data_IF_253281127009
#
_entry.id   IF_253281127009
#
_cell.length_a   1.000
_cell.length_b   1.000
_cell.length_c   1.000
_cell.angle_alpha   90.00
_cell.angle_beta   90.00
_cell.angle_gamma   90.00
#
_symmetry.space_group_name_H-M   'P 1'
#
loop_
_entity.id
_entity.type
_entity.pdbx_description
1 polymer ?
#
# COMPACT_ATOMS: atom_id res chain seq x y z
N UNK A 1 42.73 -7.14 15.53
CA UNK A 1 41.91 -7.11 14.34
C UNK A 1 40.27 -6.62 14.80
N UNK A 2 40.13 -5.84 13.74
CA UNK A 2 39.25 -4.29 14.00
C UNK A 2 38.09 -4.80 13.09
N UNK A 3 37.01 -5.33 13.52
CA UNK A 3 36.06 -5.80 12.93
C UNK A 3 34.98 -4.44 12.62
N UNK A 4 35.10 -3.64 11.19
CA UNK A 4 34.60 -2.75 10.64
C UNK A 4 32.95 -3.42 10.08
N UNK A 5 32.14 -2.59 11.05
CA UNK A 5 30.56 -3.05 11.17
C UNK A 5 30.10 -2.02 9.97
N UNK A 6 30.18 -2.80 8.50
CA UNK A 6 29.54 -2.04 7.36
C UNK A 6 27.78 -1.76 7.56
N UNK A 7 27.65 -1.04 8.30
CA UNK A 7 26.06 -1.09 8.24
C UNK A 7 25.54 -0.93 7.30
N UNK A 8 24.72 -1.21 7.03
CA UNK A 8 24.14 -1.87 5.24
C UNK A 8 22.91 -0.27 5.16
N UNK A 9 23.24 0.26 4.49
CA UNK A 9 22.57 1.52 3.55
C UNK A 9 21.55 0.72 3.08
N UNK A 10 20.40 0.58 3.78
CA UNK A 10 19.11 -0.20 3.27
C UNK A 10 18.67 0.93 2.76
N UNK A 11 18.87 1.35 1.23
CA UNK A 11 18.24 1.66 0.15
C UNK A 11 16.44 1.07 0.25
N UNK A 12 16.05 1.57 0.43
CA UNK A 12 14.59 1.01 0.49
C UNK A 12 13.94 1.46 -1.05
N UNK A 13 14.05 0.36 -1.97
CA UNK A 13 13.88 0.65 -3.55
C UNK A 13 12.59 1.11 -3.46
N UNK A 14 11.96 1.83 -3.81
CA UNK A 14 11.06 2.72 -4.69
C UNK A 14 10.27 2.41 -4.45
N UNK A 15 8.97 2.50 -4.09
CA UNK A 15 7.35 2.57 -3.68
C UNK A 15 7.12 2.34 -5.51
N UNK A 16 7.10 1.12 -6.09
CA UNK A 16 6.27 1.48 -7.50
C UNK A 16 6.02 -0.52 -8.08
N UNK A 17 4.86 -0.56 -7.56
CA UNK A 17 3.79 -1.47 -7.87
C UNK A 17 3.92 -1.04 -9.71
N UNK A 18 5.13 -1.23 -10.23
CA UNK A 18 5.24 -0.95 -12.05
C UNK A 18 5.11 -2.05 -12.38
N UNK A 19 3.97 -2.14 -12.98
CA UNK A 19 3.64 -3.15 -13.89
C UNK A 19 3.05 -4.67 -13.33
N UNK A 20 1.93 -5.41 -13.42
CA UNK A 20 1.72 -6.95 -13.60
C UNK A 20 3.22 -7.48 -14.21
N UNK A 21 4.03 -8.09 -13.21
CA UNK A 21 4.90 -9.19 -14.09
C UNK A 21 4.46 -10.24 -13.31
N UNK A 22 4.90 -11.33 -13.83
CA UNK A 22 4.64 -12.56 -13.47
C UNK A 22 5.12 -13.36 -11.65
N UNK A 23 5.63 -12.32 -11.40
CA UNK A 23 5.99 -12.46 -10.13
C UNK A 23 5.17 -11.25 -9.05
N UNK A 24 4.51 -9.99 -9.50
CA UNK A 24 3.81 -9.07 -8.65
C UNK A 24 2.58 -9.83 -8.36
N UNK A 25 2.05 -9.85 -6.81
CA UNK A 25 1.35 -9.98 -6.03
C UNK A 25 -0.19 -9.81 -6.82
N UNK A 26 -0.58 -10.63 -6.80
CA UNK A 26 -2.49 -10.89 -7.54
C UNK A 26 -3.11 -10.12 -6.91
N UNK A 27 -3.48 -9.20 -7.11
CA UNK A 27 -4.66 -8.41 -6.31
C UNK A 27 -6.44 -8.75 -6.37
N UNK A 28 -6.73 -9.09 -5.06
CA UNK A 28 -7.85 -9.64 -5.07
C UNK A 28 -8.95 -8.35 -4.58
N UNK A 29 -8.64 -7.11 -4.12
CA UNK A 29 -9.52 -6.17 -3.69
C UNK A 29 -8.80 -5.24 -3.69
N UNK A 30 -9.26 -3.27 -4.18
CA UNK A 30 -9.14 -2.31 -3.75
C UNK A 30 -10.21 -1.36 -3.80
N UNK A 31 -9.77 -0.60 -2.87
CA UNK A 31 -10.78 0.80 -2.68
C UNK A 31 -10.32 2.53 -2.92
N UNK A 32 -10.55 3.20 -2.90
CA UNK A 32 -10.55 4.33 -2.86
C UNK A 32 -11.00 5.28 -2.02
N UNK A 33 -10.17 5.62 -0.61
CA UNK A 33 -11.08 6.05 0.47
C UNK A 33 -10.69 7.71 0.35
N UNK A 34 -10.03 7.78 -0.14
CA UNK A 34 -9.60 9.58 -0.29
C UNK A 34 -9.84 9.85 1.20
N UNK A 35 -8.95 10.27 2.10
CA UNK A 35 -8.65 10.12 3.26
C UNK A 35 -7.23 10.90 3.08
N UNK A 36 -7.82 12.19 3.84
CA UNK A 36 -6.31 13.12 4.10
C UNK A 36 -5.78 13.46 5.37
N UNK A 37 -4.56 13.27 5.77
CA UNK A 37 -3.48 13.51 6.48
C UNK A 37 -2.57 14.33 6.69
N UNK A 38 -3.11 15.40 7.81
CA UNK A 38 -2.28 16.46 8.17
C UNK A 38 -0.48 16.48 8.56
N UNK A 39 0.14 17.10 8.37
CA UNK A 39 1.84 16.91 8.40
C UNK A 39 1.80 16.28 10.02
N UNK A 40 1.56 16.80 11.08
CA UNK A 40 1.85 15.86 12.18
C UNK A 40 1.47 14.11 12.12
N UNK A 41 0.75 13.71 11.27
CA UNK A 41 -0.08 12.69 11.10
C UNK A 41 0.90 12.12 10.03
N UNK A 42 1.03 12.25 8.94
CA UNK A 42 1.64 12.11 8.16
C UNK A 42 3.45 11.39 8.52
N UNK A 43 3.68 12.27 8.99
CA UNK A 43 5.36 12.56 9.98
C UNK A 43 5.28 11.08 10.91
N UNK A 44 3.92 11.22 11.82
CA UNK A 44 4.36 10.54 12.92
C UNK A 44 3.87 9.23 12.27
N UNK A 45 3.18 8.98 11.25
CA UNK A 45 2.71 7.86 10.60
C UNK A 45 4.45 7.25 9.86
N UNK A 46 5.26 7.78 9.24
CA UNK A 46 6.57 7.52 8.66
C UNK A 46 7.14 7.34 9.39
N UNK A 47 7.66 8.11 10.69
CA UNK A 47 8.50 7.39 11.75
C UNK A 47 8.27 6.33 12.59
N UNK A 48 6.98 5.69 12.48
CA UNK A 48 6.44 4.62 13.05
C UNK A 48 6.76 3.55 12.51
N UNK A 49 6.41 3.76 10.98
CA UNK A 49 6.32 2.72 9.97
C UNK A 49 8.32 2.16 10.25
N UNK A 50 8.76 3.24 9.64
CA UNK A 50 10.20 2.97 9.53
C UNK A 50 11.22 2.30 11.20
N UNK A 51 9.77 2.11 12.17
CA UNK A 51 10.11 1.89 13.81
C UNK A 51 9.84 0.31 13.98
N UNK A 52 8.78 -0.07 13.05
CA UNK A 52 8.24 -1.73 12.47
C UNK A 52 8.45 -1.76 11.26
N UNK A 53 9.32 -1.38 11.07
CA UNK A 53 9.77 -1.91 9.24
C UNK A 53 10.32 -3.44 9.63
N UNK A 54 9.96 -4.12 8.14
CA UNK A 54 10.33 -5.50 8.00
C UNK A 54 11.62 -6.11 8.23
N UNK A 55 12.70 -4.79 7.90
CA UNK A 55 14.32 -5.16 8.13
C UNK A 55 14.42 -5.10 9.64
N UNK A 56 13.96 -4.76 10.44
CA UNK A 56 14.02 -4.50 11.84
C UNK A 56 12.94 -4.65 12.81
N UNK A 57 12.59 -6.30 12.38
CA UNK A 57 11.85 -6.82 12.78
C UNK A 57 10.52 -6.60 12.85
N UNK A 58 9.86 -6.05 12.19
CA UNK A 58 8.14 -5.83 11.59
C UNK A 58 7.56 -6.34 10.83
N UNK A 59 6.29 -5.21 10.70
CA UNK A 59 5.42 -6.22 9.36
C UNK A 59 5.19 -4.82 8.11
N UNK A 60 5.76 -3.65 8.18
CA UNK A 60 5.49 -2.43 7.25
C UNK A 60 6.94 -2.30 6.68
N UNK A 61 6.61 -1.75 5.16
CA UNK A 61 7.57 -1.47 4.17
C UNK A 61 7.17 0.20 3.84
N UNK A 62 7.75 1.21 4.80
CA UNK A 62 7.49 2.47 4.44
C UNK A 62 8.39 2.95 3.12
N UNK A 63 7.45 3.79 2.05
CA UNK A 63 7.89 4.64 0.88
C UNK A 63 7.47 5.79 0.60
N UNK A 64 7.34 7.06 -0.26
CA UNK A 64 7.07 8.29 -0.12
C UNK A 64 5.81 8.04 -1.13
N UNK A 65 5.32 6.95 -1.37
CA UNK A 65 3.73 7.26 -1.72
C UNK A 65 2.82 6.00 -1.30
N UNK A 66 3.36 5.16 0.09
CA UNK A 66 2.91 4.50 0.63
C UNK A 66 3.22 3.79 1.73
N UNK A 67 2.60 3.00 2.32
CA UNK A 67 3.16 1.52 3.24
C UNK A 67 2.92 -0.10 2.51
N UNK A 68 3.61 -0.54 2.33
CA UNK A 68 2.81 -2.17 2.55
C UNK A 68 3.51 -2.82 3.88
N UNK A 69 1.88 -3.81 3.37
CA UNK A 69 2.07 -4.52 4.77
C UNK A 69 2.25 -6.02 4.39
N UNK A 70 3.02 -6.19 5.37
CA UNK A 70 3.56 -7.61 5.06
C UNK A 70 3.18 -8.89 6.78
N UNK A 71 2.75 -10.16 6.01
CA UNK A 71 2.82 -11.25 7.19
C UNK A 71 4.02 -11.48 8.43
N UNK A 72 5.01 -10.74 8.27
CA UNK A 72 5.90 -11.21 9.09
C UNK A 72 7.29 -10.19 8.67
N UNK A 73 8.09 -10.03 9.25
CA UNK A 73 9.88 -9.19 9.03
C UNK A 73 9.95 -10.68 7.99
N UNK A 74 11.22 -9.53 6.98
CA UNK A 74 12.34 -10.22 5.87
C UNK A 74 12.97 -11.20 6.83
N UNK A 75 13.13 -12.30 6.46
CA UNK A 75 13.93 -13.76 6.33
C UNK A 75 14.91 -14.06 5.77
N UNK A 76 14.46 -13.39 4.47
CA UNK A 76 15.72 -13.55 3.08
C UNK A 76 16.73 -13.33 3.39
N UNK A 77 17.64 -14.48 2.45
CA UNK A 77 19.43 -13.86 2.42
C UNK A 77 19.41 -12.43 1.61
N UNK A 78 20.52 -11.73 2.17
CA UNK A 78 20.43 -10.02 1.69
C UNK A 78 19.27 -9.31 1.75
N UNK A 79 18.23 -9.57 2.75
CA UNK A 79 17.57 -8.36 3.00
C UNK A 79 16.44 -8.95 1.95
N UNK A 80 16.12 -9.91 1.10
CA UNK A 80 15.28 -10.41 0.56
C UNK A 80 13.49 -10.81 1.42
N UNK A 81 12.49 -10.91 1.17
CA UNK A 81 11.29 -10.99 1.67
C UNK A 81 11.47 -12.60 2.57
N UNK A 82 12.17 -13.44 2.26
CA UNK A 82 12.03 -14.99 2.74
C UNK A 82 10.98 -15.61 2.39
N UNK A 83 10.18 -15.83 3.59
CA UNK A 83 8.98 -16.60 4.14
C UNK A 83 7.51 -15.28 4.30
N UNK A 84 7.77 -14.06 4.11
CA UNK A 84 6.83 -13.60 4.48
C UNK A 84 6.33 -12.76 3.24
N UNK A 85 4.48 -12.77 2.89
CA UNK A 85 3.77 -12.55 2.23
C UNK A 85 3.84 -10.93 2.20
N UNK A 86 3.09 -10.61 1.42
CA UNK A 86 2.70 -9.07 0.98
C UNK A 86 1.07 -9.09 0.90
N UNK A 87 0.83 -8.81 2.33
CA UNK A 87 -0.71 -8.59 2.60
C UNK A 87 -1.56 -7.86 1.62
N UNK A 88 -0.73 -6.36 1.29
CA UNK A 88 -1.05 -5.15 0.86
C UNK A 88 -0.61 -3.84 1.18
N UNK A 89 -1.10 -3.30 0.84
CA UNK A 89 -0.59 -1.49 0.40
C UNK A 89 -2.02 -0.50 1.04
N UNK A 90 -1.25 0.67 1.90
CA UNK A 90 -2.19 1.94 1.63
C UNK A 90 -1.35 3.30 0.99
N UNK A 91 -1.49 3.69 -0.12
CA UNK A 91 -1.34 4.27 -0.98
C UNK A 91 -1.66 5.82 -1.31
N UNK A 92 -0.89 6.59 -0.59
CA UNK A 92 -1.22 7.97 -0.67
C UNK A 92 -0.31 8.94 -1.82
N UNK A 93 -0.75 10.37 -2.43
CA UNK A 93 0.20 11.22 -2.86
C UNK A 93 0.39 12.37 -2.15
N UNK A 94 2.00 13.11 -2.21
CA UNK A 94 1.89 14.03 -1.70
C UNK A 94 1.06 14.69 -2.55
N UNK A 95 0.73 16.34 -2.24
CA UNK A 95 -0.50 17.03 -3.35
C UNK A 95 0.85 18.25 -2.29
N UNK A 96 1.22 19.32 -3.39
CA UNK A 96 1.76 20.70 -3.69
C UNK A 96 0.91 21.90 -4.04
N UNK A 97 0.65 22.70 -3.85
CA UNK A 97 1.90 23.72 -2.95
C UNK A 97 1.75 23.96 -1.85
N UNK A 98 0.64 23.78 -0.74
CA UNK A 98 0.70 24.12 0.66
C UNK A 98 1.09 22.64 1.26
N UNK A 99 2.94 22.73 1.30
CA UNK A 99 3.30 21.50 1.42
C UNK A 99 2.75 20.95 3.21
N UNK A 100 2.95 19.59 3.03
CA UNK A 100 2.90 18.96 4.19
C UNK A 100 1.25 18.17 4.48
N UNK A 101 0.54 17.36 3.32
CA UNK A 101 -0.03 16.50 3.75
C UNK A 101 -0.04 15.46 2.84
N UNK A 102 -0.93 14.20 3.12
CA UNK A 102 -0.62 12.91 2.66
C UNK A 102 -2.21 13.02 1.60
N UNK A 103 -2.40 12.35 1.02
CA UNK A 103 -3.89 11.82 0.40
C UNK A 103 -3.76 10.33 0.39
N UNK A 104 -4.75 9.46 0.59
CA UNK A 104 -4.83 7.88 1.11
C UNK A 104 -5.92 8.23 -0.23
N UNK A 105 -5.69 7.71 -1.48
CA UNK A 105 -6.35 7.66 -2.42
C UNK A 105 -6.48 5.99 -2.67
N UNK A 106 -5.88 4.98 -2.39
CA UNK A 106 -5.89 3.60 -2.71
C UNK A 106 -5.76 2.85 -1.16
N UNK A 107 -6.69 2.14 -1.14
CA UNK A 107 -6.10 0.69 -0.11
C UNK A 107 -6.26 -0.29 -0.88
N UNK A 108 -5.15 -1.05 -1.23
CA UNK A 108 -5.29 -2.72 -1.63
C UNK A 108 -4.76 -4.04 -0.86
N UNK A 109 -5.94 -4.94 -1.39
CA UNK A 109 -5.75 -6.34 -0.20
C UNK A 109 -4.81 -7.64 -1.44
N UNK A 110 -3.88 -7.81 -1.33
CA UNK A 110 -3.42 -9.04 -2.14
C UNK A 110 -4.36 -10.14 -2.19
N UNK A 111 -4.53 -11.47 -2.94
CA UNK A 111 -4.98 -12.75 -2.96
C UNK A 111 -4.23 -13.25 -1.84
N UNK A 112 -2.98 -12.80 -1.48
CA UNK A 112 -2.41 -13.69 0.13
C UNK A 112 -2.95 -12.88 1.54
N UNK A 113 -3.07 -11.69 1.19
CA UNK A 113 -3.64 -11.08 2.05
C UNK A 113 -5.47 -11.46 2.53
N UNK A 114 -5.76 -11.45 1.63
CA UNK A 114 -7.41 -11.63 1.89
C UNK A 114 -7.43 -13.39 2.04
N UNK A 115 -6.59 -14.07 1.64
CA UNK A 115 -6.72 -15.85 1.87
C UNK A 115 -6.38 -15.91 3.22
N UNK A 116 -5.61 -14.81 3.86
CA UNK A 116 -5.07 -14.70 5.37
C UNK A 116 -6.46 -14.06 6.06
N UNK A 117 -7.22 -12.99 5.72
CA UNK A 117 -8.34 -13.01 6.30
C UNK A 117 -8.45 -11.40 6.14
N UNK A 118 -7.10 -10.51 5.80
CA UNK A 118 -7.05 -9.24 5.37
C UNK A 118 -8.35 -8.67 4.72
N UNK A 119 -8.61 -7.49 4.99
CA UNK A 119 -9.87 -6.63 4.25
C UNK A 119 -9.18 -5.07 4.02
N UNK A 120 -9.61 -3.79 3.29
CA UNK A 120 -9.01 -2.56 3.17
C UNK A 120 -9.77 -2.58 4.11
N UNK A 121 -10.23 -2.96 5.01
CA UNK A 121 -10.46 -2.02 6.36
C UNK A 121 -9.35 -2.15 7.30
N UNK A 122 -8.76 -3.93 7.28
CA UNK A 122 -7.83 -4.11 8.36
C UNK A 122 -6.65 -3.13 7.77
N UNK A 123 -6.10 -3.79 6.87
CA UNK A 123 -5.11 -2.79 6.17
C UNK A 123 -5.19 -1.53 6.58
N UNK A 124 -6.31 -0.45 6.34
CA UNK A 124 -5.89 0.57 6.66
C UNK A 124 -6.36 1.02 8.52
N UNK A 125 -6.83 0.30 8.87
CA UNK A 125 -7.00 0.37 10.48
C UNK A 125 -5.47 0.41 10.74
N UNK A 126 -4.55 -0.61 10.46
CA UNK A 126 -3.56 -1.32 11.04
C UNK A 126 -2.09 0.05 10.47
N UNK A 127 -2.14 0.78 9.48
CA UNK A 127 -1.43 1.62 8.78
C UNK A 127 -1.88 2.72 9.84
N UNK A 128 -3.46 3.92 9.42
CA UNK A 128 -3.68 4.29 10.05
C UNK A 128 -3.38 4.64 12.11
N UNK A 129 -3.17 3.45 12.70
CA UNK A 129 -2.92 3.11 14.18
C UNK A 129 -1.41 3.51 14.53
N UNK A 130 -0.68 3.58 13.76
CA UNK A 130 0.60 3.45 13.57
C UNK A 130 0.97 5.18 13.79
N UNK A 131 0.10 5.65 13.26
CA UNK A 131 -0.27 7.30 13.29
C UNK A 131 -0.91 7.76 14.94
N UNK A 132 -1.49 6.06 15.62
CA UNK A 132 -2.41 7.10 16.41
C UNK A 132 -3.75 7.43 16.23
N UNK A 133 -4.79 7.44 14.40
CA UNK A 133 -5.65 7.54 13.90
C UNK A 133 -6.19 6.56 13.65
N UNK A 134 -7.71 6.73 14.36
CA UNK A 134 -8.76 5.59 13.72
C UNK A 134 -8.89 5.66 11.90
N UNK A 135 -9.57 4.57 11.05
CA UNK A 135 -10.21 4.83 10.01
C UNK A 135 -11.52 5.09 9.82
N UNK A 136 -11.72 6.04 9.01
CA UNK A 136 -13.50 6.36 9.26
C UNK A 136 -13.88 5.24 8.53
N UNK A 137 -14.67 4.61 9.02
CA UNK A 137 -15.56 3.20 8.52
C UNK A 137 -15.93 3.68 6.69
N UNK A 138 -16.56 4.46 7.12
CA UNK A 138 -17.47 4.90 5.91
C UNK A 138 -16.62 5.43 4.66
N UNK A 139 -15.25 5.46 4.47
CA UNK A 139 -14.21 6.19 4.14
C UNK A 139 -14.19 4.76 2.77
N UNK A 140 -14.92 3.52 2.92
CA UNK A 140 -14.35 2.89 2.48
C UNK A 140 -15.29 2.44 1.16
N UNK A 141 -16.10 2.78 0.88
CA UNK A 141 -18.00 2.82 0.47
C UNK A 141 -17.57 3.11 -1.13
N UNK A 142 -17.38 1.46 -2.03
CA UNK A 142 -17.02 1.57 -3.27
C UNK A 142 -18.51 2.36 -3.90
N UNK A 143 -17.81 3.25 -4.45
CA UNK A 143 -18.98 4.04 -5.78
C UNK A 143 -19.20 2.90 -6.57
N UNK A 144 -20.46 2.01 -6.33
CA UNK A 144 -20.81 1.36 -7.27
C UNK A 144 -20.94 1.89 -8.54
N UNK A 145 -19.81 1.22 -9.49
CA UNK A 145 -19.67 1.55 -11.07
C UNK A 145 -21.01 2.32 -11.56
N UNK A 146 -21.13 3.32 -12.43
CA UNK A 146 -22.48 3.29 -12.87
C UNK A 146 -22.70 2.01 -13.63
N UNK A 147 -24.08 1.70 -14.04
CA UNK A 147 -24.26 0.76 -15.20
C UNK A 147 -23.85 1.08 -16.55
N UNK A 148 -23.68 0.27 -17.21
CA UNK A 148 -22.87 0.78 -18.14
C UNK A 148 -23.79 1.03 -19.18
N UNK A 149 -23.34 2.29 -19.98
CA UNK A 149 -23.96 2.68 -20.51
C UNK A 149 -24.56 2.08 -22.07
N UNK A 150 -26.06 1.73 -22.48
CA UNK A 150 -26.52 0.67 -23.36
C UNK A 150 -25.80 1.10 -24.43
N UNK A 151 -25.57 2.55 -24.71
CA UNK A 151 -25.25 3.07 -26.17
C UNK A 151 -24.02 2.96 -26.43
N UNK A 152 -22.95 2.48 -25.58
CA UNK A 152 -21.60 1.89 -25.89
C UNK A 152 -21.33 1.06 -26.40
N UNK A 153 -22.48 -0.07 -26.40
CA UNK A 153 -22.28 -1.12 -27.05
C UNK A 153 -22.83 -1.83 -28.97
N UNK A 154 -23.09 -0.50 -29.14
CA UNK A 154 -23.44 -0.75 -30.73
C UNK A 154 -22.18 -0.02 -31.85
N UNK A 155 -21.42 0.60 -31.38
CA UNK A 155 -20.51 1.01 -31.88
C UNK A 155 -18.91 -0.20 -32.52
N UNK A 156 -19.63 -1.43 -32.20
CA UNK A 156 -18.60 -2.27 -33.10
C UNK A 156 -19.24 -3.46 -34.14
N UNK A 157 -20.48 -2.97 -34.30
CA UNK A 157 -21.29 -3.61 -35.03
C UNK A 157 -21.68 -3.71 -36.74
N UNK A 158 -20.70 -2.56 -36.88
CA UNK A 158 -21.37 -1.70 -38.56
C UNK A 158 -20.04 -1.55 -38.52
N UNK A 159 -19.42 -2.85 -39.30
CA UNK A 159 -18.17 -3.04 -40.24
C UNK A 159 -17.93 -4.02 -40.95
N UNK A 160 -18.74 -4.22 -42.15
CA UNK A 160 -18.63 -5.05 -42.81
C UNK A 160 -19.00 -4.28 -44.42
N UNK A 161 -18.38 -3.84 -45.20
CA UNK A 161 -18.96 -3.73 -46.83
C UNK A 161 -17.85 -5.30 -47.81
#
# INVERSE_FOLDING_TARGET
MTFTRVEPDIKHRSFRLTRPSAASPSIATQVRPAIVLPDRGARALLAAAERQDVSRGGCFSAGPAGIQVWSGPWNGLLGRHGDAQHLGSVDWSYDTPTRHYITVYRVLVTTQGNEGGETPQSLLDRVLALAGVEAPRDALSLPVPPPRDPFRSDLRAGGGY
#
